data_IF_650321178496
#
_entry.id   IF_650321178496
#
_cell.length_a   1.000
_cell.length_b   1.000
_cell.length_c   1.000
_cell.angle_alpha   90.00
_cell.angle_beta   90.00
_cell.angle_gamma   90.00
#
_symmetry.space_group_name_H-M   'P 1'
#
loop_
_entity.id
_entity.type
_entity.pdbx_description
1 polymer ?
2 polymer ?
3 non-polymer ?
4 non-polymer ?
5 water ?
#
# COMPACT_ATOMS: atom_id res chain seq x y z
N UNK A 1 -3.50 19.37 -10.62
CA UNK A 1 -2.04 19.47 -10.32
C UNK A 1 -1.24 18.48 -11.16
N UNK A 2 0.02 18.80 -11.41
CA UNK A 2 0.91 17.95 -12.18
C UNK A 2 2.33 17.96 -11.62
N UNK A 3 2.85 16.76 -11.35
CA UNK A 3 4.25 16.60 -10.97
C UNK A 3 5.05 16.09 -12.16
N UNK A 4 5.92 16.93 -12.69
CA UNK A 4 6.76 16.56 -13.83
C UNK A 4 7.93 15.69 -13.35
N UNK A 5 8.45 14.87 -14.27
CA UNK A 5 9.51 13.90 -13.96
C UNK A 5 9.26 13.14 -12.65
N UNK A 6 8.05 12.61 -12.52
CA UNK A 6 7.65 11.85 -11.34
C UNK A 6 8.21 10.43 -11.42
N UNK A 7 8.31 9.73 -10.26
CA UNK A 7 8.60 8.29 -10.31
C UNK A 7 7.61 7.61 -11.23
N UNK A 8 8.07 6.62 -11.99
CA UNK A 8 7.25 5.99 -13.02
C UNK A 8 5.92 5.47 -12.49
N UNK A 9 5.92 4.94 -11.27
CA UNK A 9 4.71 4.39 -10.65
C UNK A 9 3.60 5.41 -10.47
N UNK A 10 3.96 6.60 -10.02
CA UNK A 10 3.01 7.70 -9.86
C UNK A 10 2.44 8.11 -11.22
N UNK A 11 3.30 8.26 -12.21
CA UNK A 11 2.87 8.56 -13.58
C UNK A 11 1.89 7.50 -14.10
N UNK A 12 2.21 6.23 -13.86
CA UNK A 12 1.40 5.11 -14.36
C UNK A 12 -0.03 5.11 -13.81
N UNK A 13 -0.18 5.40 -12.52
CA UNK A 13 -1.50 5.39 -11.89
C UNK A 13 -2.39 6.57 -12.32
N UNK A 14 -1.81 7.54 -13.01
CA UNK A 14 -2.57 8.68 -13.54
C UNK A 14 -2.63 8.71 -15.08
N UNK A 15 -2.38 7.56 -15.71
CA UNK A 15 -2.40 7.44 -17.17
C UNK A 15 -3.04 6.13 -17.62
N UNK A 16 -3.62 6.15 -18.83
CA UNK A 16 -4.20 4.95 -19.42
C UNK A 16 -3.16 4.14 -20.17
N UNK A 17 -1.95 4.70 -20.32
CA UNK A 17 -0.87 4.06 -21.05
C UNK A 17 0.47 4.13 -20.29
N UNK A 18 1.34 3.13 -20.50
CA UNK A 18 2.69 3.17 -19.90
C UNK A 18 3.59 4.20 -20.59
N UNK A 19 4.71 4.52 -19.97
CA UNK A 19 5.74 5.34 -20.61
C UNK A 19 5.68 6.84 -20.38
N UNK A 20 4.68 7.31 -19.64
CA UNK A 20 4.56 8.74 -19.31
C UNK A 20 5.41 9.07 -18.08
N UNK A 21 5.66 10.35 -17.86
CA UNK A 21 6.53 10.78 -16.76
C UNK A 21 5.90 11.87 -15.87
N UNK A 22 4.66 12.22 -16.15
CA UNK A 22 3.96 13.23 -15.35
C UNK A 22 2.86 12.58 -14.50
N UNK A 23 2.85 12.92 -13.21
CA UNK A 23 1.80 12.47 -12.31
C UNK A 23 0.72 13.56 -12.20
N UNK A 24 -0.45 13.28 -12.75
CA UNK A 24 -1.59 14.20 -12.68
C UNK A 24 -2.50 13.79 -11.53
N UNK A 25 -2.86 14.75 -10.68
CA UNK A 25 -3.66 14.49 -9.49
C UNK A 25 -4.41 15.73 -9.02
N UNK A 26 -5.53 15.52 -8.33
CA UNK A 26 -6.28 16.61 -7.73
C UNK A 26 -5.52 17.17 -6.53
N UNK A 27 -5.48 18.51 -6.45
CA UNK A 27 -4.73 19.22 -5.43
C UNK A 27 -5.14 18.93 -3.98
N UNK A 28 -6.35 18.39 -3.78
CA UNK A 28 -6.80 17.96 -2.45
C UNK A 28 -5.84 16.94 -1.84
N UNK A 29 -5.27 16.09 -2.69
CA UNK A 29 -4.13 15.22 -2.37
C UNK A 29 -4.26 14.39 -1.08
N UNK A 30 -5.46 13.91 -0.79
CA UNK A 30 -5.69 13.06 0.37
C UNK A 30 -5.74 13.77 1.72
N UNK A 31 -5.88 15.10 1.69
CA UNK A 31 -5.99 15.88 2.91
C UNK A 31 -7.26 15.52 3.67
N UNK A 32 -7.15 15.34 4.98
CA UNK A 32 -8.29 14.94 5.81
C UNK A 32 -8.42 13.43 6.01
N UNK A 33 -7.64 12.66 5.26
CA UNK A 33 -7.57 11.21 5.42
C UNK A 33 -6.35 10.80 6.25
N UNK A 34 -6.36 9.56 6.71
CA UNK A 34 -5.25 9.04 7.50
C UNK A 34 -4.87 7.64 7.05
N UNK A 35 -3.57 7.40 6.94
CA UNK A 35 -3.08 6.09 6.54
C UNK A 35 -2.16 5.54 7.62
N UNK A 36 -2.50 4.36 8.14
CA UNK A 36 -1.64 3.64 9.06
C UNK A 36 -0.71 2.75 8.24
N UNK A 37 0.60 2.92 8.42
CA UNK A 37 1.58 2.04 7.79
C UNK A 37 2.08 1.08 8.86
N UNK A 38 1.72 -0.19 8.68
CA UNK A 38 2.02 -1.22 9.67
C UNK A 38 3.21 -2.00 9.14
N UNK A 39 4.38 -1.74 9.72
CA UNK A 39 5.65 -2.13 9.09
C UNK A 39 6.82 -2.05 10.10
N UNK A 40 8.01 -1.69 9.62
CA UNK A 40 9.21 -1.57 10.48
C UNK A 40 9.31 -0.22 11.19
N UNK A 41 8.30 0.63 10.98
CA UNK A 41 8.30 2.00 11.50
C UNK A 41 8.43 3.02 10.39
N UNK A 42 8.45 4.30 10.77
CA UNK A 42 8.63 5.40 9.83
C UNK A 42 9.61 6.40 10.43
N UNK A 43 10.61 6.79 9.65
CA UNK A 43 11.47 7.89 10.02
C UNK A 43 10.70 9.20 9.83
N UNK A 44 9.95 9.57 10.87
CA UNK A 44 9.04 10.71 10.83
C UNK A 44 9.73 12.05 10.57
N UNK A 45 11.03 12.11 10.89
CA UNK A 45 11.80 13.34 10.76
C UNK A 45 12.28 13.64 9.34
N UNK A 46 12.08 12.69 8.42
CA UNK A 46 12.46 12.88 7.02
C UNK A 46 11.74 14.09 6.43
N UNK A 47 12.49 15.06 5.87
CA UNK A 47 11.91 16.28 5.30
C UNK A 47 10.75 16.02 4.33
N UNK A 48 10.80 14.87 3.64
CA UNK A 48 9.79 14.50 2.65
C UNK A 48 8.39 14.30 3.22
N UNK A 49 8.28 14.08 4.52
CA UNK A 49 6.98 13.90 5.16
C UNK A 49 6.39 15.21 5.68
N UNK A 50 7.21 16.26 5.72
CA UNK A 50 6.77 17.63 6.04
C UNK A 50 6.03 17.73 7.37
N UNK A 51 6.40 16.89 8.33
CA UNK A 51 5.72 16.87 9.63
C UNK A 51 4.36 16.18 9.65
N UNK A 52 3.99 15.51 8.56
CA UNK A 52 2.70 14.82 8.46
C UNK A 52 2.74 13.36 8.91
N UNK A 53 3.92 12.90 9.34
CA UNK A 53 4.11 11.53 9.77
C UNK A 53 4.42 11.47 11.26
N UNK A 54 3.91 10.45 11.93
CA UNK A 54 4.25 10.21 13.33
C UNK A 54 4.11 8.76 13.73
N UNK A 55 4.99 8.31 14.63
CA UNK A 55 4.90 6.98 15.22
C UNK A 55 3.88 7.00 16.33
N UNK A 56 2.98 6.03 16.33
CA UNK A 56 1.94 5.95 17.35
C UNK A 56 2.06 4.70 18.25
N UNK A 57 2.77 3.69 17.76
CA UNK A 57 2.89 2.42 18.48
C UNK A 57 4.11 1.63 18.02
N UNK A 58 4.85 1.08 18.99
CA UNK A 58 5.89 0.09 18.70
C UNK A 58 5.74 -1.14 19.59
N UNK A 59 6.13 -2.29 19.04
CA UNK A 59 6.11 -3.53 19.80
C UNK A 59 7.52 -4.00 20.13
N UNK A 60 8.47 -3.07 20.00
CA UNK A 60 9.88 -3.34 20.25
C UNK A 60 10.49 -2.25 21.14
N UNK A 61 11.80 -2.34 21.37
CA UNK A 61 12.50 -1.45 22.30
C UNK A 61 12.43 0.01 21.90
N UNK A 62 12.40 0.26 20.58
CA UNK A 62 12.31 1.61 20.05
C UNK A 62 11.22 1.71 18.98
N UNK A 63 10.80 2.94 18.71
CA UNK A 63 9.84 3.22 17.64
C UNK A 63 10.54 3.59 16.34
N UNK A 64 11.87 3.64 16.40
CA UNK A 64 12.70 4.00 15.25
C UNK A 64 12.67 2.91 14.17
N UNK A 65 12.61 3.34 12.91
CA UNK A 65 12.79 2.44 11.79
C UNK A 65 14.29 2.26 11.56
N UNK A 66 14.82 1.12 12.02
CA UNK A 66 16.22 0.80 11.80
C UNK A 66 16.46 -0.01 10.54
N UNK A 67 15.38 -0.24 9.79
CA UNK A 67 15.45 -1.06 8.57
C UNK A 67 15.36 -0.26 7.27
N UNK A 68 14.31 0.54 7.13
CA UNK A 68 14.10 1.35 5.93
C UNK A 68 12.83 1.00 5.17
N UNK A 69 12.42 -0.26 5.24
CA UNK A 69 11.24 -0.79 4.55
C UNK A 69 9.97 0.04 4.84
N UNK A 70 9.69 0.25 6.12
CA UNK A 70 8.53 1.02 6.54
C UNK A 70 8.55 2.45 6.03
N UNK A 71 9.71 3.09 6.11
CA UNK A 71 9.91 4.45 5.64
C UNK A 71 9.64 4.53 4.13
N UNK A 72 10.13 3.52 3.39
CA UNK A 72 9.96 3.45 1.95
C UNK A 72 8.47 3.35 1.57
N UNK A 73 7.76 2.43 2.21
CA UNK A 73 6.32 2.25 2.00
C UNK A 73 5.52 3.51 2.34
N UNK A 74 5.82 4.10 3.51
CA UNK A 74 5.19 5.36 3.92
C UNK A 74 5.41 6.46 2.89
N UNK A 75 6.61 6.49 2.31
CA UNK A 75 6.96 7.48 1.28
C UNK A 75 6.09 7.38 0.04
N UNK A 76 5.78 6.15 -0.37
CA UNK A 76 4.95 5.90 -1.54
C UNK A 76 3.48 6.27 -1.27
N UNK A 77 3.04 6.10 -0.02
CA UNK A 77 1.72 6.55 0.39
C UNK A 77 1.60 8.08 0.29
N UNK A 78 2.50 8.79 0.97
CA UNK A 78 2.28 10.21 1.19
C UNK A 78 3.44 11.17 1.37
N UNK A 79 4.62 10.83 0.86
CA UNK A 79 5.70 11.82 0.87
C UNK A 79 5.44 12.85 -0.23
N UNK A 80 6.06 14.01 -0.10
CA UNK A 80 5.89 15.11 -1.06
C UNK A 80 6.25 14.68 -2.49
N UNK A 81 7.47 14.14 -2.66
CA UNK A 81 7.98 13.82 -4.00
C UNK A 81 7.57 12.44 -4.49
N UNK A 82 7.50 11.46 -3.59
CA UNK A 82 7.34 10.06 -3.98
C UNK A 82 5.96 9.48 -3.67
N UNK A 83 5.08 10.32 -3.12
CA UNK A 83 3.80 9.87 -2.61
C UNK A 83 2.61 10.05 -3.53
N UNK A 84 1.64 9.15 -3.38
CA UNK A 84 0.38 9.21 -4.13
C UNK A 84 -0.53 10.31 -3.56
N UNK A 85 -0.71 10.29 -2.24
CA UNK A 85 -1.59 11.22 -1.53
C UNK A 85 -0.71 12.15 -0.73
N UNK A 86 -0.34 13.27 -1.34
CA UNK A 86 0.75 14.12 -0.84
C UNK A 86 0.41 14.96 0.39
N UNK A 87 -0.85 14.95 0.80
CA UNK A 87 -1.28 15.73 1.98
C UNK A 87 -1.98 14.88 3.04
N UNK A 88 -1.89 13.56 2.91
CA UNK A 88 -2.46 12.65 3.91
C UNK A 88 -1.65 12.69 5.21
N UNK A 89 -2.26 12.20 6.28
CA UNK A 89 -1.59 12.03 7.57
C UNK A 89 -1.12 10.58 7.68
N UNK A 90 0.13 10.41 8.09
CA UNK A 90 0.71 9.08 8.21
C UNK A 90 0.92 8.69 9.66
N UNK A 91 0.48 7.49 10.02
CA UNK A 91 0.71 6.94 11.35
C UNK A 91 1.51 5.65 11.23
N UNK A 92 2.60 5.57 11.98
CA UNK A 92 3.47 4.40 11.96
C UNK A 92 3.17 3.44 13.10
N UNK A 93 3.06 2.17 12.75
CA UNK A 93 2.91 1.10 13.73
C UNK A 93 4.02 0.09 13.47
N UNK A 94 4.94 -0.04 14.43
CA UNK A 94 6.10 -0.92 14.25
C UNK A 94 5.82 -2.32 14.78
N UNK A 95 5.42 -3.21 13.87
CA UNK A 95 5.17 -4.62 14.21
C UNK A 95 6.30 -5.53 13.71
N UNK A 96 7.18 -4.97 12.88
CA UNK A 96 8.34 -5.70 12.38
C UNK A 96 9.61 -5.15 12.99
N UNK A 97 10.55 -6.04 13.31
CA UNK A 97 11.83 -5.61 13.86
C UNK A 97 12.73 -5.03 12.77
N UNK A 98 13.93 -4.60 13.16
CA UNK A 98 14.84 -3.92 12.24
C UNK A 98 15.48 -4.84 11.20
N UNK A 99 15.21 -6.13 11.31
CA UNK A 99 15.60 -7.10 10.29
C UNK A 99 14.45 -7.38 9.33
N UNK A 100 13.30 -6.75 9.59
CA UNK A 100 12.12 -6.87 8.74
C UNK A 100 11.24 -8.06 9.07
N UNK A 101 11.48 -8.68 10.22
CA UNK A 101 10.73 -9.85 10.64
C UNK A 101 9.85 -9.58 11.85
N UNK A 102 8.84 -10.42 12.06
CA UNK A 102 7.93 -10.27 13.18
C UNK A 102 7.05 -11.49 13.35
N UNK A 103 6.69 -11.77 14.60
CA UNK A 103 5.83 -12.90 14.93
C UNK A 103 4.39 -12.57 14.59
N UNK A 104 3.61 -13.59 14.23
CA UNK A 104 2.21 -13.42 13.89
C UNK A 104 1.38 -12.78 15.00
N UNK A 105 1.64 -13.18 16.24
CA UNK A 105 0.93 -12.61 17.41
C UNK A 105 1.11 -11.09 17.51
N UNK A 106 2.30 -10.60 17.17
CA UNK A 106 2.60 -9.17 17.17
C UNK A 106 1.90 -8.44 16.03
N UNK A 107 1.93 -9.03 14.83
CA UNK A 107 1.26 -8.47 13.66
C UNK A 107 -0.26 -8.33 13.90
N UNK A 108 -0.85 -9.37 14.49
CA UNK A 108 -2.27 -9.36 14.88
C UNK A 108 -2.58 -8.25 15.88
N UNK A 109 -1.75 -8.15 16.93
CA UNK A 109 -1.90 -7.09 17.93
C UNK A 109 -1.87 -5.71 17.28
N UNK A 110 -0.97 -5.53 16.33
CA UNK A 110 -0.85 -4.27 15.58
C UNK A 110 -2.10 -3.91 14.81
N UNK A 111 -2.74 -4.92 14.20
CA UNK A 111 -3.99 -4.71 13.48
C UNK A 111 -5.14 -4.33 14.43
N UNK A 112 -5.30 -5.11 15.50
CA UNK A 112 -6.27 -4.80 16.55
C UNK A 112 -6.05 -3.38 17.10
N UNK A 113 -4.79 -3.00 17.28
CA UNK A 113 -4.45 -1.66 17.75
C UNK A 113 -5.02 -0.57 16.85
N UNK A 114 -4.79 -0.69 15.54
CA UNK A 114 -5.28 0.30 14.57
C UNK A 114 -6.80 0.43 14.60
N UNK A 115 -7.50 -0.70 14.69
CA UNK A 115 -8.96 -0.70 14.75
C UNK A 115 -9.49 0.18 15.90
N UNK A 116 -8.78 0.15 17.02
CA UNK A 116 -9.13 0.94 18.19
C UNK A 116 -8.61 2.37 18.12
N UNK A 117 -7.33 2.52 17.76
CA UNK A 117 -6.64 3.82 17.78
C UNK A 117 -7.28 4.88 16.88
N UNK A 118 -7.85 4.45 15.75
CA UNK A 118 -8.48 5.35 14.79
C UNK A 118 -9.62 6.16 15.40
N UNK A 119 -10.26 5.59 16.42
CA UNK A 119 -11.33 6.27 17.16
C UNK A 119 -10.81 7.48 17.96
N UNK A 120 -9.50 7.53 18.19
CA UNK A 120 -8.87 8.65 18.90
C UNK A 120 -8.31 9.74 17.98
N UNK A 121 -8.45 9.54 16.67
CA UNK A 121 -7.81 10.42 15.69
C UNK A 121 -8.83 11.21 14.91
N UNK A 122 -8.43 12.41 14.49
CA UNK A 122 -9.26 13.25 13.64
C UNK A 122 -8.97 12.96 12.15
N UNK A 123 -9.77 12.07 11.57
CA UNK A 123 -9.60 11.67 10.18
C UNK A 123 -10.94 11.76 9.45
N UNK A 124 -11.40 13.01 9.19
CA UNK A 124 -12.75 13.22 8.66
C UNK A 124 -13.06 12.53 7.32
N UNK A 125 -12.04 12.35 6.49
CA UNK A 125 -12.22 11.78 5.14
C UNK A 125 -12.08 10.25 5.10
N UNK A 126 -11.61 9.66 6.20
CA UNK A 126 -11.52 8.20 6.30
C UNK A 126 -10.16 7.67 6.67
N UNK A 127 -10.10 6.36 6.93
CA UNK A 127 -8.90 5.71 7.43
C UNK A 127 -8.51 4.52 6.55
N UNK A 128 -7.21 4.43 6.27
CA UNK A 128 -6.64 3.37 5.44
C UNK A 128 -5.52 2.70 6.23
N UNK A 129 -5.32 1.40 6.00
CA UNK A 129 -4.18 0.68 6.57
C UNK A 129 -3.42 -0.05 5.46
N UNK A 130 -2.11 0.13 5.45
CA UNK A 130 -1.24 -0.45 4.42
C UNK A 130 -0.35 -1.51 5.06
N UNK A 131 -0.53 -2.76 4.63
CA UNK A 131 0.21 -3.89 5.19
C UNK A 131 1.10 -4.55 4.14
N UNK A 132 2.34 -4.07 4.07
CA UNK A 132 3.33 -4.62 3.16
C UNK A 132 4.13 -5.73 3.85
N UNK A 133 3.42 -6.78 4.23
CA UNK A 133 4.00 -7.89 4.98
C UNK A 133 3.17 -9.16 4.75
N UNK A 134 3.71 -10.29 5.19
CA UNK A 134 2.99 -11.54 5.16
C UNK A 134 3.90 -12.75 5.30
N UNK A 135 3.27 -13.91 5.35
CA UNK A 135 3.98 -15.19 5.40
C UNK A 135 3.00 -16.29 5.06
N UNK A 136 3.27 -17.50 5.55
CA UNK A 136 2.41 -18.66 5.28
C UNK A 136 1.01 -18.49 5.81
N UNK A 137 0.08 -19.27 5.25
CA UNK A 137 -1.34 -19.17 5.62
C UNK A 137 -1.54 -19.29 7.13
N UNK A 138 -2.39 -18.40 7.66
CA UNK A 138 -2.82 -18.44 9.05
C UNK A 138 -4.23 -17.90 9.13
N UNK A 139 -5.16 -18.72 9.63
CA UNK A 139 -6.54 -18.29 9.78
C UNK A 139 -6.68 -17.13 10.77
N UNK A 140 -5.81 -17.11 11.79
CA UNK A 140 -5.85 -16.05 12.80
C UNK A 140 -5.37 -14.71 12.25
N UNK A 141 -4.36 -14.75 11.37
CA UNK A 141 -3.88 -13.53 10.72
C UNK A 141 -4.95 -12.99 9.77
N UNK A 142 -5.55 -13.89 8.99
CA UNK A 142 -6.65 -13.53 8.09
C UNK A 142 -7.81 -12.89 8.85
N UNK A 143 -8.15 -13.49 10.00
CA UNK A 143 -9.23 -13.00 10.86
C UNK A 143 -8.97 -11.58 11.35
N UNK A 144 -7.72 -11.30 11.74
CA UNK A 144 -7.31 -9.98 12.21
C UNK A 144 -7.46 -8.92 11.11
N UNK A 145 -7.06 -9.27 9.89
CA UNK A 145 -7.23 -8.37 8.74
C UNK A 145 -8.71 -8.13 8.45
N UNK A 146 -9.52 -9.18 8.57
CA UNK A 146 -10.96 -9.10 8.37
C UNK A 146 -11.62 -8.18 9.40
N UNK A 147 -11.20 -8.30 10.66
CA UNK A 147 -11.66 -7.42 11.75
C UNK A 147 -11.33 -5.95 11.48
N UNK A 148 -10.10 -5.69 11.06
CA UNK A 148 -9.66 -4.33 10.77
C UNK A 148 -10.51 -3.69 9.68
N UNK A 149 -10.75 -4.42 8.61
CA UNK A 149 -11.61 -3.99 7.50
C UNK A 149 -13.04 -3.72 7.99
N UNK A 150 -13.57 -4.68 8.75
CA UNK A 150 -14.90 -4.60 9.35
C UNK A 150 -15.08 -3.36 10.22
N UNK A 151 -14.03 -2.98 10.95
CA UNK A 151 -14.08 -1.84 11.85
C UNK A 151 -14.21 -0.49 11.12
N UNK A 152 -14.07 -0.51 9.80
CA UNK A 152 -14.24 0.71 8.99
C UNK A 152 -12.94 1.29 8.47
N UNK A 153 -11.94 0.43 8.28
CA UNK A 153 -10.64 0.84 7.77
C UNK A 153 -10.44 0.16 6.42
N UNK A 154 -9.98 0.92 5.43
CA UNK A 154 -9.63 0.35 4.13
C UNK A 154 -8.28 -0.38 4.26
N UNK A 155 -8.33 -1.70 4.18
CA UNK A 155 -7.13 -2.53 4.36
C UNK A 155 -6.56 -2.97 3.01
N UNK A 156 -5.31 -2.56 2.75
CA UNK A 156 -4.58 -3.00 1.56
C UNK A 156 -3.41 -3.88 1.99
N UNK A 157 -3.30 -5.07 1.38
CA UNK A 157 -2.23 -6.01 1.75
C UNK A 157 -1.44 -6.50 0.53
N UNK A 158 -0.16 -6.77 0.72
CA UNK A 158 0.70 -7.28 -0.36
C UNK A 158 0.32 -8.70 -0.71
N UNK A 159 0.32 -9.02 -2.01
CA UNK A 159 0.06 -10.39 -2.47
C UNK A 159 1.20 -11.35 -2.09
N UNK A 160 2.41 -10.82 -1.99
CA UNK A 160 3.60 -11.62 -1.67
C UNK A 160 4.50 -11.81 -2.88
N UNK A 161 5.77 -12.14 -2.65
CA UNK A 161 6.75 -12.21 -3.74
C UNK A 161 7.29 -13.61 -4.04
N UNK A 162 6.41 -14.61 -4.04
CA UNK A 162 6.85 -15.99 -4.25
C UNK A 162 6.55 -16.52 -5.66
N UNK A 163 6.06 -15.66 -6.55
CA UNK A 163 5.60 -16.08 -7.88
C UNK A 163 4.72 -17.34 -7.78
N UNK A 164 3.76 -17.29 -6.86
CA UNK A 164 2.90 -18.41 -6.55
C UNK A 164 1.48 -17.92 -6.31
N UNK A 165 0.54 -18.86 -6.16
CA UNK A 165 -0.83 -18.52 -5.83
C UNK A 165 -0.89 -17.96 -4.40
N UNK A 166 -1.43 -16.76 -4.27
CA UNK A 166 -1.50 -16.04 -2.99
C UNK A 166 -2.45 -16.69 -1.96
N UNK A 167 -3.20 -17.71 -2.39
CA UNK A 167 -4.11 -18.43 -1.51
C UNK A 167 -3.40 -19.13 -0.34
N UNK A 168 -2.11 -19.35 -0.49
CA UNK A 168 -1.31 -20.03 0.53
C UNK A 168 -0.56 -19.07 1.43
N UNK A 169 -0.97 -17.79 1.39
CA UNK A 169 -0.28 -16.74 2.13
C UNK A 169 -1.25 -15.83 2.87
N UNK A 170 -0.78 -15.27 3.98
CA UNK A 170 -1.61 -14.44 4.85
C UNK A 170 -0.88 -13.14 5.24
N UNK A 171 -1.62 -12.01 5.34
CA UNK A 171 -3.06 -11.84 5.14
C UNK A 171 -3.55 -11.72 3.68
N UNK A 172 -2.67 -11.95 2.71
CA UNK A 172 -3.03 -11.88 1.28
C UNK A 172 -4.30 -12.67 0.92
N UNK A 173 -4.46 -13.84 1.53
CA UNK A 173 -5.53 -14.77 1.18
C UNK A 173 -6.88 -14.46 1.83
N UNK A 174 -6.94 -13.44 2.68
CA UNK A 174 -8.22 -13.00 3.27
C UNK A 174 -9.04 -12.27 2.21
N UNK A 175 -10.21 -12.83 1.83
CA UNK A 175 -10.96 -12.26 0.72
C UNK A 175 -11.46 -10.83 0.95
N UNK A 176 -11.81 -10.48 2.20
CA UNK A 176 -12.48 -9.21 2.49
C UNK A 176 -11.60 -7.95 2.39
N UNK A 177 -10.27 -8.13 2.34
CA UNK A 177 -9.34 -7.00 2.23
C UNK A 177 -8.95 -6.79 0.76
N UNK A 178 -8.09 -5.79 0.51
CA UNK A 178 -7.66 -5.48 -0.85
C UNK A 178 -6.25 -6.02 -1.08
N UNK A 179 -6.16 -7.12 -1.83
CA UNK A 179 -4.90 -7.82 -2.08
C UNK A 179 -4.25 -7.33 -3.37
N UNK A 180 -3.00 -6.88 -3.24
CA UNK A 180 -2.33 -6.08 -4.28
C UNK A 180 -1.12 -6.82 -4.87
N UNK A 181 -1.20 -7.08 -6.18
CA UNK A 181 -0.06 -7.60 -6.94
C UNK A 181 0.79 -6.50 -7.52
N UNK A 182 1.94 -6.87 -8.09
CA UNK A 182 2.92 -5.89 -8.59
C UNK A 182 3.13 -5.97 -10.10
N UNK A 183 3.32 -4.81 -10.73
CA UNK A 183 3.67 -4.73 -12.14
C UNK A 183 4.94 -3.90 -12.35
N UNK A 184 5.53 -4.00 -13.53
CA UNK A 184 6.71 -3.21 -13.87
C UNK A 184 6.39 -2.09 -14.88
N UNK A 185 7.38 -1.28 -15.23
CA UNK A 185 7.14 -0.09 -16.05
C UNK A 185 6.69 -0.38 -17.49
N UNK A 186 6.86 -1.63 -17.92
CA UNK A 186 6.43 -2.05 -19.26
C UNK A 186 5.08 -2.78 -19.23
N UNK A 187 4.36 -2.64 -18.11
CA UNK A 187 3.05 -3.27 -17.92
C UNK A 187 3.07 -4.81 -17.94
N UNK A 188 4.16 -5.38 -17.44
CA UNK A 188 4.23 -6.81 -17.21
C UNK A 188 3.99 -7.05 -15.73
N UNK A 189 3.36 -8.18 -15.41
CA UNK A 189 3.34 -8.65 -14.02
C UNK A 189 4.80 -8.78 -13.57
N UNK A 190 5.12 -8.22 -12.41
CA UNK A 190 6.46 -8.35 -11.85
C UNK A 190 6.81 -9.83 -11.73
N UNK A 191 8.06 -10.19 -12.04
CA UNK A 191 8.46 -11.60 -12.10
C UNK A 191 8.30 -12.35 -10.77
N UNK A 192 8.32 -11.60 -9.68
CA UNK A 192 8.19 -12.14 -8.33
C UNK A 192 6.75 -12.13 -7.81
N UNK A 193 5.88 -11.36 -8.46
CA UNK A 193 4.53 -11.13 -7.89
C UNK A 193 3.72 -12.40 -7.79
N UNK A 194 3.12 -12.61 -6.62
CA UNK A 194 2.10 -13.64 -6.46
C UNK A 194 0.90 -13.32 -7.35
N UNK A 195 0.09 -14.33 -7.63
CA UNK A 195 -1.08 -14.19 -8.48
C UNK A 195 -2.23 -15.01 -7.89
N UNK A 196 -3.29 -15.18 -8.67
CA UNK A 196 -4.40 -16.02 -8.23
C UNK A 196 -5.72 -15.27 -8.09
N UNK A 197 -6.78 -16.03 -7.84
CA UNK A 197 -8.15 -15.49 -7.79
C UNK A 197 -8.37 -14.50 -6.65
N UNK A 198 -7.56 -14.57 -5.61
CA UNK A 198 -7.71 -13.71 -4.44
C UNK A 198 -7.20 -12.28 -4.69
N UNK A 199 -6.38 -12.09 -5.72
CA UNK A 199 -5.91 -10.74 -6.07
C UNK A 199 -7.07 -9.85 -6.51
N UNK A 200 -7.04 -8.61 -6.03
CA UNK A 200 -8.07 -7.63 -6.34
C UNK A 200 -7.63 -6.63 -7.39
N UNK A 201 -6.33 -6.33 -7.39
CA UNK A 201 -5.79 -5.21 -8.14
C UNK A 201 -4.27 -5.33 -8.25
N UNK A 202 -3.71 -4.71 -9.28
CA UNK A 202 -2.25 -4.56 -9.43
C UNK A 202 -1.83 -3.11 -9.30
N UNK A 203 -0.64 -2.89 -8.75
CA UNK A 203 -0.03 -1.57 -8.72
C UNK A 203 1.45 -1.67 -9.08
N UNK A 204 2.08 -0.52 -9.40
CA UNK A 204 3.52 -0.47 -9.68
C UNK A 204 4.35 -1.02 -8.52
N UNK A 205 5.22 -1.98 -8.82
CA UNK A 205 6.01 -2.66 -7.77
C UNK A 205 7.47 -2.93 -8.07
N UNK A 206 7.87 -2.77 -9.34
CA UNK A 206 9.26 -2.99 -9.74
C UNK A 206 10.01 -1.67 -9.90
N UNK A 207 11.15 -1.56 -9.22
CA UNK A 207 12.02 -0.38 -9.29
C UNK A 207 11.30 0.90 -8.86
N UNK A 208 10.85 0.90 -7.60
CA UNK A 208 10.09 2.02 -7.04
C UNK A 208 10.97 2.91 -6.18
N UNK A 209 11.14 4.15 -6.60
CA UNK A 209 11.92 5.14 -5.86
C UNK A 209 11.07 5.76 -4.75
N UNK A 210 11.59 5.73 -3.53
CA UNK A 210 10.90 6.35 -2.39
C UNK A 210 11.89 6.74 -1.31
N UNK A 211 11.36 7.22 -0.19
CA UNK A 211 12.16 7.64 0.95
C UNK A 211 12.84 6.46 1.65
N UNK A 212 13.96 6.74 2.29
CA UNK A 212 14.71 5.74 3.03
C UNK A 212 15.25 6.39 4.32
N UNK A 213 15.70 5.55 5.26
CA UNK A 213 16.21 6.03 6.53
C UNK A 213 17.52 6.85 6.36
N UNK A 214 17.83 7.67 7.35
CA UNK A 214 18.97 8.57 7.27
C UNK A 214 18.71 9.73 6.32
N UNK A 215 17.43 10.05 6.12
CA UNK A 215 17.02 11.14 5.23
C UNK A 215 17.39 10.95 3.78
N UNK A 216 17.39 9.70 3.32
CA UNK A 216 17.83 9.36 1.97
C UNK A 216 16.69 8.84 1.10
N UNK A 217 17.03 8.34 -0.08
CA UNK A 217 16.08 7.74 -0.99
C UNK A 217 16.72 6.49 -1.59
N UNK A 218 15.90 5.55 -2.02
CA UNK A 218 16.38 4.43 -2.83
C UNK A 218 15.26 3.73 -3.57
N UNK A 219 15.65 2.98 -4.59
CA UNK A 219 14.71 2.22 -5.39
C UNK A 219 14.77 0.74 -5.00
N UNK A 220 13.61 0.19 -4.67
CA UNK A 220 13.49 -1.24 -4.36
C UNK A 220 12.25 -1.82 -5.02
N UNK A 221 12.17 -3.15 -5.03
CA UNK A 221 11.09 -3.87 -5.71
C UNK A 221 10.35 -4.83 -4.79
N UNK A 222 9.06 -5.00 -5.05
CA UNK A 222 8.24 -5.95 -4.32
C UNK A 222 6.75 -5.62 -4.35
N UNK A 223 5.93 -6.58 -3.96
CA UNK A 223 4.49 -6.33 -3.78
C UNK A 223 4.30 -5.37 -2.59
N UNK A 224 5.32 -5.31 -1.74
CA UNK A 224 5.44 -4.32 -0.66
C UNK A 224 5.39 -2.88 -1.18
N UNK A 225 5.89 -2.67 -2.40
CA UNK A 225 5.93 -1.34 -3.03
C UNK A 225 4.62 -1.04 -3.77
N UNK A 226 3.95 -2.07 -4.25
CA UNK A 226 2.67 -1.91 -4.95
C UNK A 226 1.54 -1.55 -3.97
N UNK A 227 1.57 -2.18 -2.80
CA UNK A 227 0.54 -1.99 -1.78
C UNK A 227 0.30 -0.51 -1.38
N UNK A 228 1.37 0.23 -1.02
CA UNK A 228 1.18 1.65 -0.70
C UNK A 228 0.66 2.54 -1.84
N UNK A 229 0.89 2.16 -3.10
CA UNK A 229 0.29 2.86 -4.24
C UNK A 229 -1.24 2.79 -4.15
N UNK A 230 -1.74 1.59 -3.87
CA UNK A 230 -3.18 1.35 -3.74
C UNK A 230 -3.75 2.00 -2.48
N UNK A 231 -3.02 1.86 -1.36
CA UNK A 231 -3.40 2.50 -0.10
C UNK A 231 -3.49 4.02 -0.23
N UNK A 232 -2.46 4.61 -0.86
CA UNK A 232 -2.46 6.05 -1.16
C UNK A 232 -3.60 6.45 -2.07
N UNK A 233 -3.84 5.67 -3.13
CA UNK A 233 -4.94 5.94 -4.04
C UNK A 233 -6.30 5.92 -3.33
N UNK A 234 -6.49 4.93 -2.45
CA UNK A 234 -7.71 4.85 -1.63
C UNK A 234 -7.94 6.12 -0.80
N UNK A 235 -6.90 6.56 -0.10
CA UNK A 235 -6.96 7.79 0.71
C UNK A 235 -7.31 9.01 -0.15
N UNK A 236 -6.66 9.08 -1.32
CA UNK A 236 -6.92 10.13 -2.30
C UNK A 236 -8.39 10.14 -2.76
N UNK A 237 -8.92 8.96 -3.07
CA UNK A 237 -10.30 8.85 -3.55
C UNK A 237 -11.35 9.10 -2.48
N UNK A 238 -11.04 8.73 -1.24
CA UNK A 238 -11.93 8.96 -0.11
C UNK A 238 -12.04 10.45 0.21
N UNK A 239 -10.92 11.16 0.12
CA UNK A 239 -10.88 12.61 0.29
C UNK A 239 -11.74 13.33 -0.76
N UNK A 240 -11.71 12.82 -2.00
CA UNK A 240 -12.55 13.36 -3.08
C UNK A 240 -14.03 13.00 -2.92
N UNK A 241 -14.34 12.07 -2.01
CA UNK A 241 -15.71 11.65 -1.75
C UNK A 241 -16.25 10.67 -2.76
N UNK A 242 -15.35 10.06 -3.54
CA UNK A 242 -15.73 9.13 -4.59
C UNK A 242 -16.13 7.76 -4.07
N UNK A 243 -15.60 7.40 -2.90
CA UNK A 243 -15.81 6.07 -2.30
C UNK A 243 -15.63 6.11 -0.77
N UNK A 244 -15.95 5.00 -0.12
CA UNK A 244 -15.82 4.87 1.33
C UNK A 244 -14.82 3.77 1.63
N UNK A 245 -14.43 3.64 2.89
CA UNK A 245 -13.51 2.57 3.33
C UNK A 245 -14.03 1.17 2.97
N UNK A 246 -15.34 0.97 3.13
CA UNK A 246 -15.97 -0.33 2.87
C UNK A 246 -15.91 -0.76 1.40
N UNK A 247 -16.00 0.20 0.49
CA UNK A 247 -16.14 -0.12 -0.93
C UNK A 247 -14.99 0.36 -1.82
N UNK A 248 -13.94 0.92 -1.21
CA UNK A 248 -12.80 1.48 -1.96
C UNK A 248 -12.10 0.48 -2.87
N UNK A 249 -11.88 -0.74 -2.37
CA UNK A 249 -11.21 -1.77 -3.16
C UNK A 249 -12.01 -2.09 -4.42
N UNK A 250 -13.32 -2.27 -4.25
CA UNK A 250 -14.23 -2.53 -5.34
C UNK A 250 -14.25 -1.36 -6.34
N UNK A 251 -14.32 -0.13 -5.80
CA UNK A 251 -14.31 1.08 -6.64
C UNK A 251 -13.02 1.20 -7.46
N UNK A 252 -11.89 0.91 -6.82
CA UNK A 252 -10.60 0.92 -7.51
C UNK A 252 -10.55 -0.11 -8.65
N UNK A 253 -11.04 -1.31 -8.37
CA UNK A 253 -11.13 -2.38 -9.38
C UNK A 253 -12.06 -1.99 -10.53
N UNK A 254 -13.20 -1.38 -10.20
CA UNK A 254 -14.22 -0.93 -11.16
C UNK A 254 -13.70 0.14 -12.14
N UNK A 255 -12.80 0.99 -11.64
CA UNK A 255 -12.33 2.15 -12.39
C UNK A 255 -10.89 1.98 -12.87
N UNK A 256 -10.37 0.77 -12.73
CA UNK A 256 -9.00 0.44 -13.11
C UNK A 256 -8.79 0.41 -14.62
N UNK A 257 -7.52 0.51 -15.04
CA UNK A 257 -7.15 0.14 -16.40
C UNK A 257 -7.28 -1.37 -16.55
N UNK A 258 -8.05 -1.79 -17.55
CA UNK A 258 -8.39 -3.20 -17.72
C UNK A 258 -7.72 -3.79 -18.95
N UNK A 259 -7.10 -4.97 -18.79
CA UNK A 259 -6.48 -5.70 -19.89
C UNK A 259 -5.11 -5.22 -20.35
N UNK A 260 -4.53 -4.25 -19.63
CA UNK A 260 -3.26 -3.65 -20.01
C UNK A 260 -2.03 -4.51 -19.71
N UNK A 261 -2.14 -5.39 -18.72
CA UNK A 261 -0.99 -6.14 -18.24
C UNK A 261 -0.73 -7.43 -19.02
N UNK A 262 0.53 -7.79 -19.14
CA UNK A 262 1.05 -8.99 -19.71
C UNK A 262 1.45 -10.01 -18.70
N UNK A 263 1.58 -11.28 -19.07
CA UNK A 263 1.98 -12.35 -18.14
C UNK A 263 1.14 -12.50 -16.94
N UNK A 264 -0.16 -12.30 -17.15
CA UNK A 264 -1.18 -12.56 -16.13
C UNK A 264 -1.78 -13.95 -16.39
N UNK A 265 -1.66 -14.87 -15.42
CA UNK A 265 -2.18 -16.23 -15.60
C UNK A 265 -3.70 -16.23 -15.61
N UNK A 266 -4.30 -17.19 -16.33
CA UNK A 266 -5.75 -17.29 -16.38
C UNK A 266 -6.32 -17.46 -14.97
N UNK A 267 -7.36 -16.69 -14.66
CA UNK A 267 -7.97 -16.71 -13.33
C UNK A 267 -7.54 -15.58 -12.42
N UNK A 268 -6.54 -14.81 -12.85
CA UNK A 268 -6.08 -13.63 -12.12
C UNK A 268 -6.62 -12.39 -12.83
N UNK A 269 -7.10 -11.42 -12.06
CA UNK A 269 -7.62 -10.18 -12.63
C UNK A 269 -6.54 -9.44 -13.41
N UNK A 270 -6.94 -8.84 -14.54
CA UNK A 270 -6.06 -7.98 -15.31
C UNK A 270 -6.51 -6.54 -15.10
N UNK A 271 -6.13 -5.99 -13.95
CA UNK A 271 -6.59 -4.66 -13.51
C UNK A 271 -5.46 -3.90 -12.85
N UNK A 272 -5.25 -2.68 -13.31
CA UNK A 272 -4.16 -1.83 -12.83
C UNK A 272 -4.72 -0.55 -12.24
N UNK A 273 -4.32 -0.23 -11.01
CA UNK A 273 -4.82 0.94 -10.28
C UNK A 273 -4.69 2.22 -11.11
N UNK A 274 -5.78 2.98 -11.16
CA UNK A 274 -5.87 4.17 -12.02
C UNK A 274 -6.72 5.24 -11.35
N UNK A 275 -6.22 6.48 -11.31
CA UNK A 275 -6.90 7.55 -10.58
C UNK A 275 -8.02 8.28 -11.35
N UNK A 276 -8.13 8.00 -12.65
CA UNK A 276 -9.11 8.61 -13.54
C UNK A 276 -9.15 10.16 -13.45
N UNK A 277 -7.98 10.77 -13.29
CA UNK A 277 -7.92 12.22 -13.17
C UNK A 277 -8.17 12.88 -14.52
N UNK A 278 -9.06 13.87 -14.53
CA UNK A 278 -9.27 14.71 -15.69
C UNK A 278 -9.34 16.15 -15.23
N UNK A 279 -8.40 16.96 -15.71
CA UNK A 279 -8.33 18.38 -15.37
C UNK A 279 -9.58 19.11 -15.83
N UNK B 1 0.36 -10.83 2.59
CA UNK B 1 1.69 -10.92 1.93
C UNK B 1 2.14 -12.34 1.66
N UNK B 2 3.45 -12.57 1.73
CA UNK B 2 4.07 -13.86 1.45
C UNK B 2 5.57 -13.76 1.74
N UNK B 3 6.31 -13.19 0.75
CA UNK B 3 7.59 -12.58 1.00
C UNK B 3 7.25 -11.12 1.28
N UNK B 4 6.24 -10.63 0.55
CA UNK B 4 5.68 -9.27 0.67
C UNK B 4 6.76 -8.19 0.52
N UNK B 5 6.98 -7.77 -0.73
CA UNK B 5 8.03 -6.82 -1.10
C UNK B 5 9.42 -7.08 -0.53
#
# INVERSE_FOLDING_TARGET
AAQTNAPWGLARISSTSPGTSTYYYDESAGQGSCVYVIDTGIEASHPEFEGRAQMVKTYYYSSRDGNGHGTHCAGTVGSRTYGVAKKTQLFGVKVLDDNGSGQYSTIIAGMDFVASDKNNRNCPKGVVASLSLGGGYSSSVNSAAARLQSSGVMVAVAAGNNNADARNYSPASEPSVCTVGASDRYDRRSSFSNYGSVLDIFGPGTDILSTWIGGSTRSISGTSMATPHVAGLAAYLMTLGKTTAASACRYIADTANKGDLSNIPFGTVNLLAYNNYQA
GALAG
#
